data_IF_637944215443
#
_entry.id   IF_637944215443
#
_cell.length_a   1.000
_cell.length_b   1.000
_cell.length_c   1.000
_cell.angle_alpha   90.00
_cell.angle_beta   90.00
_cell.angle_gamma   90.00
#
_symmetry.space_group_name_H-M   'P 1'
#
loop_
_entity.id
_entity.type
_entity.pdbx_description
1 polymer ?
#
# COMPACT_ATOMS: atom_id res chain seq x y z
N UNK A 1 74.06 5.99 3.22
CA UNK A 1 72.81 5.83 3.98
C UNK A 1 71.24 5.84 4.39
N UNK A 2 70.52 5.64 3.08
CA UNK A 2 69.41 6.10 3.42
C UNK A 2 68.10 5.55 3.97
N UNK A 3 67.79 5.86 5.25
CA UNK A 3 66.72 5.45 6.00
C UNK A 3 65.11 5.87 5.74
N UNK A 4 64.29 4.94 4.82
CA UNK A 4 63.12 5.33 4.45
C UNK A 4 62.31 4.97 5.29
N UNK A 5 61.40 5.97 5.98
CA UNK A 5 60.44 6.53 7.06
C UNK A 5 58.84 5.76 6.30
N UNK A 6 58.71 4.45 7.05
CA UNK A 6 57.42 4.72 6.39
C UNK A 6 56.33 4.72 7.19
N UNK A 7 55.37 5.40 6.91
CA UNK A 7 54.45 6.15 7.07
C UNK A 7 53.26 5.26 6.89
N UNK A 8 53.13 4.49 8.00
CA UNK A 8 51.55 3.59 8.50
C UNK A 8 50.24 4.67 8.34
N UNK A 9 49.76 4.84 6.96
CA UNK A 9 48.38 6.09 7.71
C UNK A 9 47.18 4.78 7.81
N UNK A 10 46.83 5.07 9.03
CA UNK A 10 45.82 3.95 10.35
C UNK A 10 44.51 4.80 9.47
N UNK A 11 43.84 4.26 8.22
CA UNK A 11 42.62 4.42 7.91
C UNK A 11 41.42 3.63 9.19
N UNK A 12 41.21 4.85 9.47
CA UNK A 12 39.77 4.66 10.65
C UNK A 12 38.59 5.09 9.73
N UNK A 13 38.52 3.49 9.72
CA UNK A 13 36.89 3.36 8.77
C UNK A 13 36.07 3.86 10.09
N UNK A 14 35.32 5.45 10.08
CA UNK A 14 34.52 5.80 10.26
C UNK A 14 33.08 5.03 10.47
N UNK A 15 32.68 4.22 11.58
CA UNK A 15 31.37 3.13 11.84
C UNK A 15 30.82 4.27 11.21
N UNK A 16 29.95 4.68 10.32
CA UNK A 16 28.45 5.19 9.79
C UNK A 16 27.70 4.13 10.43
N UNK A 17 27.07 4.98 11.89
CA UNK A 17 26.04 4.47 12.57
C UNK A 17 25.06 4.04 11.74
N UNK A 18 24.85 3.05 11.27
CA UNK A 18 23.67 2.38 10.69
C UNK A 18 22.52 2.68 11.30
N UNK A 19 21.45 2.54 10.41
CA UNK A 19 19.81 2.80 11.50
C UNK A 19 20.26 1.15 11.89
N UNK A 20 19.03 0.77 12.69
CA UNK A 20 19.31 -0.24 13.36
C UNK A 20 17.82 -0.85 13.83
N UNK A 21 17.51 -2.11 12.98
CA UNK A 21 15.89 -3.02 13.46
C UNK A 21 16.00 -3.59 14.38
N UNK A 22 15.34 -3.58 15.63
CA UNK A 22 14.81 -4.52 16.37
C UNK A 22 13.49 -5.58 16.37
N UNK A 23 13.25 -6.99 15.87
CA UNK A 23 12.38 -7.43 15.52
C UNK A 23 11.52 -7.88 16.81
N UNK A 24 10.25 -7.77 17.22
CA UNK A 24 9.77 -8.72 18.19
C UNK A 24 10.30 -9.44 19.12
N UNK A 25 10.44 -10.24 18.50
CA UNK A 25 11.29 -11.65 19.46
C UNK A 25 13.04 -11.38 19.85
N UNK A 26 13.59 -9.96 19.30
CA UNK A 26 14.71 -9.63 19.87
C UNK A 26 14.29 -8.46 20.49
N UNK A 27 13.40 -7.73 20.87
CA UNK A 27 13.27 -7.17 21.84
C UNK A 27 13.28 -7.36 23.05
N UNK A 28 13.48 -6.65 24.41
CA UNK A 28 13.16 -6.38 25.50
C UNK A 28 11.69 -6.42 25.76
N UNK A 29 11.52 -7.15 26.95
CA UNK A 29 9.96 -7.17 27.63
C UNK A 29 9.32 -5.80 27.29
N UNK A 30 10.17 -4.92 27.51
CA UNK A 30 9.75 -3.27 28.25
C UNK A 30 9.52 -3.39 26.86
N UNK A 31 10.70 -2.60 25.66
CA UNK A 31 10.08 -1.82 24.45
C UNK A 31 8.63 -2.39 23.74
N UNK A 32 9.03 -3.92 23.92
CA UNK A 32 7.88 -4.62 23.14
C UNK A 32 6.29 -4.58 23.35
N UNK A 33 6.34 -4.38 25.18
CA UNK A 33 4.81 -4.15 25.90
C UNK A 33 4.56 -3.12 25.71
N UNK A 34 5.87 -1.71 25.18
CA UNK A 34 5.82 -0.43 25.62
C UNK A 34 4.61 -0.13 24.10
N UNK A 35 5.53 -0.82 22.83
CA UNK A 35 5.16 -0.40 21.42
C UNK A 35 3.90 -1.07 21.49
N UNK A 36 3.55 -2.48 21.47
CA UNK A 36 2.31 -3.10 22.09
C UNK A 36 1.25 -2.51 21.93
N UNK A 37 0.90 -1.45 23.37
CA UNK A 37 0.53 -0.90 24.11
C UNK A 37 -0.02 0.42 23.82
N UNK A 38 1.11 1.34 22.78
CA UNK A 38 0.86 2.64 22.23
C UNK A 38 0.00 1.92 20.67
N UNK A 39 0.27 0.98 20.07
CA UNK A 39 -0.51 0.23 19.28
C UNK A 39 -2.12 0.00 19.07
N UNK A 40 -1.96 -0.69 19.96
CA UNK A 40 -3.79 -0.75 20.58
C UNK A 40 -4.44 0.04 20.90
N UNK A 41 -3.51 1.88 21.62
CA UNK A 41 -4.26 2.64 22.47
C UNK A 41 -4.68 3.34 21.11
N UNK A 42 -3.89 3.53 19.82
CA UNK A 42 -3.94 4.37 18.63
C UNK A 42 -5.37 3.94 17.72
N UNK A 43 -5.52 1.89 17.55
CA UNK A 43 -6.29 1.13 16.99
C UNK A 43 -7.74 1.32 17.92
N UNK A 44 -8.00 1.02 19.71
CA UNK A 44 -8.46 1.48 19.82
C UNK A 44 -9.78 3.28 19.46
N UNK A 45 -9.03 3.65 19.41
CA UNK A 45 -9.09 5.63 18.88
C UNK A 45 -9.59 4.82 17.74
N UNK A 46 -9.34 4.87 16.76
CA UNK A 46 -9.61 4.48 15.56
C UNK A 46 -11.02 3.70 15.33
N UNK A 47 -10.92 2.42 16.14
CA UNK A 47 -12.37 1.68 16.52
C UNK A 47 -13.34 2.66 17.03
N UNK A 48 -13.21 3.40 17.63
CA UNK A 48 -14.25 4.06 18.40
C UNK A 48 -14.44 5.41 17.71
N UNK A 49 -13.44 5.46 16.34
CA UNK A 49 -14.04 7.20 15.59
C UNK A 49 -13.56 8.52 17.05
N UNK A 50 -12.45 7.95 17.32
CA UNK A 50 -12.11 9.08 18.17
C UNK A 50 -11.33 9.52 17.66
N UNK A 51 -11.47 10.34 16.96
CA UNK A 51 -10.26 11.10 15.84
C UNK A 51 -9.32 12.15 16.84
N UNK A 52 -10.41 12.94 17.87
CA UNK A 52 -9.72 14.05 18.62
C UNK A 52 -8.71 12.99 19.20
N UNK A 53 -9.30 12.11 20.39
CA UNK A 53 -8.06 11.24 20.77
C UNK A 53 -6.76 10.77 20.16
N UNK A 54 -6.54 10.08 19.04
CA UNK A 54 -5.93 9.92 17.82
C UNK A 54 -5.26 11.13 17.25
N UNK A 55 -5.34 12.28 17.05
CA UNK A 55 -5.04 13.81 17.52
C UNK A 55 -4.42 13.96 18.68
N UNK A 56 -4.19 13.52 19.68
CA UNK A 56 -3.80 14.12 21.05
C UNK A 56 -2.67 12.83 21.08
N UNK A 57 -2.84 11.65 20.42
CA UNK A 57 -1.70 10.53 20.67
C UNK A 57 -0.73 11.71 19.07
N UNK A 58 -0.92 12.11 18.31
CA UNK A 58 -0.04 11.97 17.09
C UNK A 58 1.11 13.34 17.37
N UNK A 59 2.04 13.29 16.89
CA UNK A 59 3.33 14.17 16.72
C UNK A 59 3.00 15.41 16.44
N UNK A 60 3.12 16.56 17.00
CA UNK A 60 3.14 17.92 16.39
C UNK A 60 2.78 18.17 15.53
N UNK A 61 3.99 17.91 14.49
CA UNK A 61 4.05 18.44 12.88
C UNK A 61 2.64 17.62 12.10
N UNK A 62 2.00 16.51 12.57
CA UNK A 62 0.51 16.00 12.06
C UNK A 62 -0.18 16.44 12.27
N UNK A 63 -0.58 16.64 14.17
CA UNK A 63 -1.41 16.48 14.53
C UNK A 63 -1.90 18.19 14.43
N UNK A 64 -1.34 19.41 14.11
CA UNK A 64 -1.48 20.53 13.43
C UNK A 64 -2.83 20.47 11.96
N UNK A 65 -2.13 19.71 11.30
CA UNK A 65 -3.09 19.67 10.14
C UNK A 65 -3.40 18.03 9.63
N UNK A 66 -4.74 17.24 10.97
CA UNK A 66 -5.07 16.40 10.88
C UNK A 66 -5.82 15.90 10.20
N UNK A 67 -7.03 16.74 9.03
CA UNK A 67 -7.59 16.70 8.59
C UNK A 67 -7.74 15.34 7.39
N UNK A 68 -7.07 14.92 6.89
CA UNK A 68 -6.63 14.20 6.23
C UNK A 68 -6.70 12.38 7.14
N UNK A 69 -6.22 13.09 8.36
CA UNK A 69 -5.90 11.79 9.17
C UNK A 69 -7.47 11.65 9.68
N UNK A 70 -8.05 12.06 9.76
CA UNK A 70 -9.53 12.58 10.55
C UNK A 70 -10.10 11.82 9.06
N UNK A 71 -10.06 11.85 7.81
CA UNK A 71 -11.10 11.28 6.82
C UNK A 71 -10.62 10.19 6.83
N UNK A 72 -9.26 9.47 7.01
CA UNK A 72 -8.82 8.00 7.35
C UNK A 72 -9.79 7.27 7.92
N UNK A 73 -9.52 7.81 9.34
CA UNK A 73 -10.16 7.09 10.89
C UNK A 73 -11.98 7.54 10.29
N UNK A 74 -12.75 8.23 9.95
CA UNK A 74 -13.84 8.19 9.75
C UNK A 74 -14.29 6.84 8.43
N UNK A 75 -13.01 6.69 7.78
CA UNK A 75 -13.62 5.73 6.38
C UNK A 75 -13.39 4.26 7.51
N UNK A 76 -12.81 4.05 8.13
CA UNK A 76 -11.71 2.62 8.52
C UNK A 76 -13.15 2.58 10.11
N UNK A 77 -13.64 3.46 11.09
CA UNK A 77 -13.70 3.11 11.83
C UNK A 77 -15.52 2.38 11.61
N UNK A 78 -16.00 2.16 10.88
CA UNK A 78 -17.24 1.52 10.44
C UNK A 78 -16.56 -0.05 9.98
N UNK A 79 -15.71 -0.36 9.24
CA UNK A 79 -14.96 -1.53 9.06
C UNK A 79 -14.75 -2.18 10.26
N UNK A 80 -13.83 -1.66 11.14
CA UNK A 80 -13.24 -2.08 12.21
C UNK A 80 -14.06 -2.19 13.69
N UNK A 81 -15.46 -1.41 13.75
CA UNK A 81 -16.46 -1.67 14.57
C UNK A 81 -16.61 -2.74 15.43
N UNK A 82 -16.55 -3.14 16.59
CA UNK A 82 -16.76 -4.62 17.55
C UNK A 82 -15.56 -5.58 17.05
N UNK A 83 -14.63 -4.94 16.13
CA UNK A 83 -13.46 -6.34 15.89
C UNK A 83 -12.26 -6.25 17.17
N UNK A 84 -12.04 -7.85 17.45
CA UNK A 84 -10.99 -7.79 18.62
C UNK A 84 -9.77 -7.34 17.53
N UNK A 85 -9.01 -6.77 18.77
CA UNK A 85 -8.28 -5.71 18.41
C UNK A 85 -6.42 -6.61 18.65
N UNK A 86 -6.15 -7.64 18.08
CA UNK A 86 -4.55 -8.40 18.38
C UNK A 86 -3.27 -7.67 18.02
N UNK A 87 -2.48 -7.46 18.53
CA UNK A 87 -1.03 -7.37 18.20
C UNK A 87 -0.29 -8.23 17.27
N UNK A 88 -0.50 -7.50 16.01
CA UNK A 88 0.19 -9.00 14.84
C UNK A 88 1.54 -8.70 15.34
N UNK A 89 2.29 -7.56 14.99
CA UNK A 89 4.14 -7.53 15.15
C UNK A 89 4.31 -5.80 15.64
N UNK A 90 5.28 -5.65 16.15
CA UNK A 90 6.08 -4.53 16.58
C UNK A 90 7.33 -4.96 16.02
N UNK A 91 7.82 -3.46 15.43
CA UNK A 91 9.42 -3.30 15.04
C UNK A 91 9.88 -2.21 15.81
N UNK A 92 11.26 -2.26 16.64
CA UNK A 92 11.79 -1.02 17.04
C UNK A 92 13.26 -0.52 15.81
N UNK A 93 12.85 0.73 16.19
CA UNK A 93 13.95 1.29 14.37
C UNK A 93 14.45 2.82 15.14
N UNK A 94 15.94 2.22 15.21
CA UNK A 94 16.92 3.36 15.89
C UNK A 94 17.16 3.91 14.61
N UNK A 95 17.13 5.23 14.59
CA UNK A 95 17.39 5.94 13.80
C UNK A 95 18.04 7.53 14.83
N UNK A 96 19.06 7.19 15.99
CA UNK A 96 19.33 8.08 16.47
C UNK A 96 20.71 8.80 16.42
N UNK A 97 21.35 7.82 15.59
CA UNK A 97 22.70 8.43 14.67
C UNK A 97 22.47 8.77 13.63
N UNK A 98 20.83 9.17 12.93
CA UNK A 98 21.07 9.83 11.68
C UNK A 98 21.39 11.28 11.58
N UNK A 99 21.95 11.48 10.59
CA UNK A 99 22.92 12.54 10.46
C UNK A 99 21.77 13.14 9.56
N UNK A 100 21.47 14.79 9.46
CA UNK A 100 20.52 15.54 8.66
C UNK A 100 21.15 15.32 7.34
N UNK A 101 20.40 15.46 6.05
CA UNK A 101 21.46 15.49 4.73
C UNK A 101 21.91 16.79 4.80
N UNK A 102 22.81 16.83 3.59
CA UNK A 102 23.66 17.89 3.17
C UNK A 102 23.09 19.88 3.22
N UNK A 103 21.56 19.35 2.84
CA UNK A 103 21.37 20.70 2.67
C UNK A 103 20.47 20.83 4.32
N UNK A 104 20.58 20.38 5.27
CA UNK A 104 20.66 20.48 6.31
C UNK A 104 18.73 19.94 6.89
N UNK A 105 18.47 19.10 5.54
CA UNK A 105 16.71 18.73 6.14
C UNK A 105 17.15 17.46 6.69
N UNK A 106 15.97 16.67 6.94
CA UNK A 106 15.88 15.41 7.41
C UNK A 106 16.47 14.23 6.89
N UNK A 107 17.26 13.36 6.67
CA UNK A 107 17.11 12.54 5.88
C UNK A 107 16.14 11.01 5.50
N UNK A 108 16.65 10.67 4.54
CA UNK A 108 15.98 9.08 4.59
C UNK A 108 16.34 8.25 5.37
N UNK A 109 15.97 7.79 6.67
CA UNK A 109 16.20 6.40 6.96
C UNK A 109 16.04 4.76 6.24
N UNK A 110 16.76 3.50 6.27
CA UNK A 110 16.49 2.84 6.06
C UNK A 110 16.73 1.93 7.12
N UNK A 111 15.66 0.68 7.50
CA UNK A 111 15.99 -0.08 8.09
C UNK A 111 16.06 -1.52 8.16
N UNK A 112 16.94 -2.32 7.55
CA UNK A 112 16.89 -4.01 7.53
C UNK A 112 16.41 -4.36 8.59
N UNK A 113 15.61 -5.35 8.80
CA UNK A 113 14.92 -6.31 9.41
C UNK A 113 15.13 -7.70 9.59
N UNK A 114 15.81 -8.37 9.47
CA UNK A 114 15.84 -10.52 9.46
C UNK A 114 15.08 -10.66 10.41
N UNK A 115 14.03 -11.67 9.80
CA UNK A 115 12.95 -12.30 10.57
C UNK A 115 13.69 -13.49 10.71
N UNK A 116 13.61 -13.93 11.92
CA UNK A 116 13.84 -15.43 12.78
C UNK A 116 15.39 -15.55 12.29
N UNK A 117 16.39 -15.09 12.26
CA UNK A 117 17.59 -15.07 11.48
C UNK A 117 17.57 -16.29 10.11
N UNK A 118 16.89 -16.17 9.49
CA UNK A 118 16.36 -16.19 8.04
C UNK A 118 16.67 -15.64 6.99
N UNK A 119 16.63 -15.57 6.29
CA UNK A 119 17.24 -14.71 4.56
C UNK A 119 15.36 -13.93 4.60
N UNK A 120 14.53 -14.43 5.24
CA UNK A 120 13.12 -13.38 5.29
C UNK A 120 13.62 -11.97 6.17
N UNK A 121 13.53 -11.27 4.88
CA UNK A 121 13.62 -9.75 5.99
C UNK A 121 12.68 -8.56 5.38
N UNK A 122 12.04 -8.13 6.21
CA UNK A 122 11.56 -6.69 6.31
C UNK A 122 12.56 -5.14 6.00
N UNK A 123 11.93 -4.28 5.36
CA UNK A 123 12.75 -3.30 5.18
C UNK A 123 11.88 -2.32 5.24
N UNK A 124 12.57 -0.81 5.54
CA UNK A 124 11.43 0.59 5.88
C UNK A 124 12.65 1.03 5.55
N UNK A 125 11.36 1.98 5.02
CA UNK A 125 12.50 3.08 3.97
C UNK A 125 11.28 4.40 4.32
N UNK A 126 11.53 5.06 5.07
CA UNK A 126 10.57 5.92 5.90
C UNK A 126 11.90 7.72 5.34
N UNK A 127 10.84 8.17 4.42
CA UNK A 127 11.95 9.64 4.08
C UNK A 127 11.76 10.86 5.02
N UNK A 128 12.92 11.47 4.94
CA UNK A 128 12.59 12.88 5.45
C UNK A 128 12.34 12.81 6.67
N UNK A 129 12.43 11.83 8.06
CA UNK A 129 12.44 11.79 9.13
C UNK A 129 13.98 12.35 10.05
N UNK A 130 13.40 12.95 11.11
CA UNK A 130 14.43 13.01 12.18
C UNK A 130 15.24 12.14 13.19
N UNK A 131 16.36 12.18 13.08
CA UNK A 131 16.73 11.41 14.37
C UNK A 131 16.03 11.27 15.27
N UNK A 132 16.24 9.37 15.66
CA UNK A 132 15.33 9.33 17.05
C UNK A 132 14.67 8.03 17.36
N UNK A 133 14.29 7.32 18.16
CA UNK A 133 13.63 6.13 18.23
C UNK A 133 12.22 5.95 17.19
N UNK A 134 12.18 4.91 16.55
CA UNK A 134 10.67 5.01 15.64
C UNK A 134 10.29 3.31 16.11
N UNK A 135 9.33 3.56 16.18
CA UNK A 135 8.35 1.95 16.08
C UNK A 135 7.58 2.02 15.04
N UNK A 136 7.23 0.50 14.84
CA UNK A 136 6.31 0.33 13.37
C UNK A 136 5.32 -0.68 14.23
N UNK A 137 3.98 -0.44 14.55
CA UNK A 137 2.89 -1.39 15.26
C UNK A 137 2.22 -2.13 14.29
N UNK A 138 1.87 -2.86 13.93
CA UNK A 138 0.78 -3.74 13.40
C UNK A 138 -0.44 -4.33 14.19
N UNK A 139 -1.81 -4.14 14.26
CA UNK A 139 -2.78 -4.24 14.81
C UNK A 139 -3.48 -5.15 14.02
N UNK A 140 -4.21 -6.13 13.89
CA UNK A 140 -5.26 -6.84 13.52
C UNK A 140 -6.67 -6.74 14.03
N UNK A 141 -7.19 -6.12 13.35
CA UNK A 141 -8.70 -6.13 14.50
C UNK A 141 -9.70 -7.37 13.30
N UNK A 142 -9.68 -8.25 14.05
CA UNK A 142 -10.46 -9.54 13.51
C UNK A 142 -11.85 -9.59 13.75
N UNK A 143 -12.56 -9.77 12.44
CA UNK A 143 -13.81 -9.97 12.30
C UNK A 143 -14.37 -10.43 10.96
N UNK A 144 -15.49 -10.51 10.54
CA UNK A 144 -15.59 -11.89 9.34
C UNK A 144 -14.81 -10.78 8.70
N UNK A 145 -14.57 -9.52 8.09
CA UNK A 145 -13.72 -8.77 6.78
C UNK A 145 -12.63 -8.46 7.91
N UNK A 146 -11.70 -9.34 8.54
CA UNK A 146 -10.53 -8.74 8.78
C UNK A 146 -9.76 -7.48 8.55
N UNK A 147 -9.42 -6.46 8.88
CA UNK A 147 -8.42 -5.26 8.69
C UNK A 147 -7.00 -5.43 9.64
N UNK A 148 -6.01 -4.71 9.13
CA UNK A 148 -4.92 -4.23 9.30
C UNK A 148 -4.82 -3.09 9.58
N UNK A 149 -4.47 -2.36 10.64
CA UNK A 149 -4.20 -1.18 11.32
C UNK A 149 -2.83 -1.00 11.84
N UNK A 150 -2.00 -0.72 10.71
CA UNK A 150 -0.28 -0.40 11.08
C UNK A 150 0.12 1.21 11.29
N UNK A 151 0.81 1.23 12.42
CA UNK A 151 0.80 2.61 12.76
C UNK A 151 2.60 2.74 13.01
N UNK A 152 3.12 4.04 12.19
CA UNK A 152 4.32 4.46 12.69
C UNK A 152 4.39 5.44 13.46
N UNK A 153 5.15 4.99 14.68
CA UNK A 153 5.00 5.66 15.90
C UNK A 153 6.78 6.29 16.39
N UNK A 154 6.84 7.65 16.51
CA UNK A 154 8.16 7.90 16.77
C UNK A 154 7.86 8.08 18.80
N UNK A 155 9.11 8.30 19.23
CA UNK A 155 9.24 8.33 20.56
C UNK A 155 9.55 9.74 20.82
N UNK A 156 8.84 10.85 21.75
CA UNK A 156 8.80 11.88 22.17
C UNK A 156 8.74 12.46 23.43
N UNK A 157 10.09 12.59 23.97
CA UNK A 157 10.06 12.93 25.54
C UNK A 157 9.86 11.64 26.39
N UNK A 158 10.10 10.50 25.77
CA UNK A 158 10.14 9.16 26.34
C UNK A 158 8.07 8.71 25.93
N UNK A 159 7.54 9.21 25.26
CA UNK A 159 6.01 8.90 24.86
C UNK A 159 6.21 8.50 23.51
N UNK A 160 5.40 7.37 23.19
CA UNK A 160 5.24 6.74 22.13
C UNK A 160 4.04 7.61 21.03
N UNK A 161 4.24 8.14 19.94
CA UNK A 161 2.96 9.33 19.51
C UNK A 161 3.00 9.19 17.71
N UNK A 162 2.00 8.92 17.56
CA UNK A 162 1.72 8.33 16.12
C UNK A 162 2.49 9.67 15.16
N UNK A 163 3.01 8.83 14.37
CA UNK A 163 4.09 9.65 12.68
C UNK A 163 3.24 8.70 12.04
N UNK A 164 2.11 7.84 11.41
CA UNK A 164 1.90 7.71 10.12
C UNK A 164 0.55 6.53 10.73
N UNK A 165 -0.51 6.80 9.91
CA UNK A 165 -1.92 5.73 10.06
C UNK A 165 -1.81 5.04 8.61
N UNK A 166 -1.73 3.69 8.63
CA UNK A 166 -2.27 3.08 7.16
C UNK A 166 -3.05 1.62 7.37
N UNK A 167 -4.35 1.95 7.39
CA UNK A 167 -5.34 1.55 7.29
C UNK A 167 -4.86 0.19 6.10
N UNK A 168 -5.60 -1.12 6.15
CA UNK A 168 -5.44 -1.64 5.15
C UNK A 168 -6.34 -3.33 5.10
N UNK A 169 -7.60 -3.27 4.20
CA UNK A 169 -8.29 -4.89 4.76
C UNK A 169 -7.30 -5.85 3.99
N UNK A 170 -7.85 -6.70 4.84
CA UNK A 170 -6.77 -8.46 4.70
C UNK A 170 -7.24 -9.23 4.22
N UNK A 171 -8.64 -9.06 3.71
CA UNK A 171 -9.55 -9.98 3.04
C UNK A 171 -10.15 -8.87 1.88
N UNK A 172 -10.17 -9.46 0.24
CA UNK A 172 -11.30 -8.67 -0.24
C UNK A 172 -12.42 -10.12 -1.13
N UNK A 173 -13.43 -9.85 -1.32
CA UNK A 173 -14.51 -10.92 -2.07
C UNK A 173 -14.30 -12.18 -1.29
N UNK A 174 -14.00 -12.36 0.05
CA UNK A 174 -14.15 -13.52 1.18
C UNK A 174 -12.77 -13.73 0.61
N UNK A 175 -11.73 -13.54 0.47
CA UNK A 175 -10.37 -14.30 0.05
C UNK A 175 -9.38 -13.35 0.81
N UNK A 176 -8.18 -13.68 1.64
CA UNK A 176 -6.91 -13.47 1.85
C UNK A 176 -5.94 -12.88 0.48
N UNK A 177 -4.53 -12.64 0.76
CA UNK A 177 -3.80 -11.99 -0.47
C UNK A 177 -3.34 -13.33 -0.49
N UNK A 178 -2.70 -14.41 0.30
CA UNK A 178 -2.37 -15.73 -0.11
C UNK A 178 -2.78 -16.27 -1.30
N UNK A 179 -4.20 -16.33 -1.29
CA UNK A 179 -5.50 -17.01 -1.81
C UNK A 179 -5.26 -16.36 -3.40
N UNK A 180 -5.20 -14.79 -3.35
CA UNK A 180 -4.94 -14.09 -4.80
C UNK A 180 -3.72 -14.44 -5.21
N UNK A 181 -3.04 -14.57 -4.54
CA UNK A 181 -1.28 -14.95 -5.18
C UNK A 181 -1.42 -15.96 -5.64
N UNK A 182 -1.64 -17.29 -5.25
CA UNK A 182 -2.43 -18.73 -5.37
C UNK A 182 -2.75 -18.70 -7.31
N UNK A 183 -3.62 -18.29 -6.72
CA UNK A 183 -5.16 -17.88 -7.88
C UNK A 183 -4.31 -17.33 -8.93
N UNK A 184 -3.73 -16.35 -9.00
CA UNK A 184 -2.70 -15.43 -9.60
C UNK A 184 -1.52 -16.20 -10.36
N UNK A 185 -1.11 -17.48 -9.91
CA UNK A 185 -0.42 -18.17 -10.36
C UNK A 185 -0.58 -19.46 -11.30
N UNK A 186 -2.02 -20.07 -11.14
CA UNK A 186 -2.96 -20.94 -11.72
C UNK A 186 -3.60 -19.88 -12.99
N UNK A 187 -4.08 -18.55 -13.28
CA UNK A 187 -4.08 -18.30 -14.43
C UNK A 187 -2.83 -18.09 -15.21
N UNK A 188 -1.74 -17.54 -14.63
CA UNK A 188 -0.50 -17.73 -15.18
C UNK A 188 -0.22 -18.65 -15.77
N UNK A 189 -0.67 -20.31 -15.36
CA UNK A 189 -0.41 -21.51 -15.98
C UNK A 189 -1.36 -21.64 -16.93
N UNK A 190 -2.76 -20.89 -16.85
CA UNK A 190 -3.95 -20.67 -17.99
C UNK A 190 -3.58 -19.89 -19.14
N UNK A 191 -2.68 -19.21 -19.20
CA UNK A 191 -2.03 -18.31 -19.96
C UNK A 191 -3.45 -17.00 -20.56
N UNK A 192 -3.67 -16.76 -18.98
CA UNK A 192 -5.04 -15.42 -18.25
C UNK A 192 -4.03 -14.50 -17.68
N UNK A 193 -3.37 -13.78 -18.68
CA UNK A 193 -2.21 -12.60 -18.16
C UNK A 193 -3.03 -11.50 -17.39
N UNK A 194 -3.98 -11.05 -18.10
CA UNK A 194 -5.11 -9.98 -17.83
C UNK A 194 -4.94 -10.45 -16.14
N UNK A 195 -6.38 -11.76 -16.33
CA UNK A 195 -6.23 -12.06 -14.95
C UNK A 195 -5.06 -11.92 -13.51
N UNK A 196 -4.38 -12.90 -13.94
CA UNK A 196 -3.19 -13.08 -13.15
C UNK A 196 -2.95 -11.70 -13.00
N UNK A 197 -1.90 -10.83 -13.55
CA UNK A 197 -1.78 -9.47 -13.63
C UNK A 197 -2.59 -8.76 -12.69
N UNK A 198 -4.08 -8.41 -12.56
CA UNK A 198 -4.87 -8.12 -11.35
C UNK A 198 -4.97 -8.83 -9.98
N UNK A 199 -4.62 -9.83 -10.67
CA UNK A 199 -4.90 -10.96 -8.90
C UNK A 199 -3.36 -10.84 -8.21
N UNK A 200 -2.29 -10.64 -9.22
CA UNK A 200 -1.43 -10.18 -8.29
C UNK A 200 -1.54 -8.84 -7.56
N UNK A 201 -1.76 -7.71 -8.58
CA UNK A 201 -2.11 -6.99 -7.32
C UNK A 201 -3.21 -6.39 -6.35
N UNK A 202 -4.09 -7.01 -6.28
CA UNK A 202 -4.99 -7.60 -5.41
C UNK A 202 -4.17 -8.13 -4.50
N UNK A 203 -3.13 -9.42 -4.22
CA UNK A 203 -2.64 -9.98 -3.22
C UNK A 203 -1.44 -8.88 -2.78
N UNK A 204 -0.96 -7.92 -3.57
CA UNK A 204 -0.10 -7.11 -2.92
C UNK A 204 -1.04 -6.04 -2.24
N UNK A 205 -1.73 -5.71 -2.35
CA UNK A 205 -2.80 -5.04 -1.28
C UNK A 205 -3.59 -5.03 -0.18
N UNK A 206 -3.38 -6.53 0.05
CA UNK A 206 -3.54 -7.19 0.80
C UNK A 206 -2.76 -7.76 1.93
N UNK A 207 -1.69 -8.12 1.28
CA UNK A 207 -0.54 -8.24 1.92
C UNK A 207 0.72 -7.19 2.42
N UNK A 208 0.53 -6.13 2.25
CA UNK A 208 1.49 -5.50 2.35
C UNK A 208 0.59 -4.19 3.04
N UNK A 209 1.40 -4.25 4.80
CA UNK A 209 0.37 -3.29 5.73
C UNK A 209 1.00 -1.68 5.23
N UNK A 210 2.07 -1.34 4.68
CA UNK A 210 2.40 -0.17 4.59
C UNK A 210 3.17 0.05 3.37
N UNK A 211 2.88 1.22 2.19
CA UNK A 211 4.14 1.53 1.34
C UNK A 211 5.54 1.72 1.75
N UNK A 212 5.65 1.61 2.62
CA UNK A 212 7.36 2.35 3.67
C UNK A 212 7.97 1.07 3.33
N UNK A 213 7.25 0.14 3.97
CA UNK A 213 7.57 -1.99 3.72
C UNK A 213 7.85 -2.76 2.96
N UNK A 214 8.69 -2.77 2.54
CA UNK A 214 9.31 -3.72 1.36
C UNK A 214 9.54 -5.29 2.25
N UNK A 215 9.28 -6.75 1.59
CA UNK A 215 9.98 -7.54 1.84
C UNK A 215 10.18 -8.63 1.07
N UNK A 216 11.27 -9.72 1.21
CA UNK A 216 11.62 -11.02 0.26
C UNK A 216 10.22 -11.44 -0.33
N UNK A 217 9.09 -11.43 0.34
CA UNK A 217 8.21 -11.94 -0.14
C UNK A 217 7.32 -11.70 -0.91
N UNK A 218 7.00 -9.81 -0.60
CA UNK A 218 6.45 -8.76 -1.24
C UNK A 218 7.45 -8.50 -2.79
N UNK A 219 8.94 -8.59 -2.76
CA UNK A 219 9.45 -8.59 -3.54
C UNK A 219 9.56 -9.59 -4.60
N UNK A 220 9.23 -10.96 -4.40
CA UNK A 220 8.97 -12.29 -5.00
C UNK A 220 7.38 -12.13 -5.58
N UNK A 221 6.55 -11.81 -5.48
CA UNK A 221 5.43 -11.40 -5.42
C UNK A 221 5.09 -10.19 -6.68
N UNK A 222 5.60 -9.39 -6.40
CA UNK A 222 6.18 -7.96 -7.73
C UNK A 222 7.27 -8.81 -9.05
N UNK A 223 8.17 -9.51 -8.26
CA UNK A 223 8.70 -10.09 -9.72
C UNK A 223 7.85 -11.32 -10.27
N UNK A 224 7.06 -11.67 -9.96
CA UNK A 224 5.95 -12.84 -10.36
C UNK A 224 5.01 -12.42 -10.79
N UNK A 225 3.98 -10.73 -10.45
CA UNK A 225 3.62 -9.62 -11.12
C UNK A 225 4.12 -10.11 -12.58
N UNK A 226 5.39 -8.97 -12.64
CA UNK A 226 6.26 -8.19 -13.71
C UNK A 226 6.21 -8.89 -14.56
N UNK A 227 6.52 -10.21 -14.19
CA UNK A 227 6.83 -11.51 -15.17
C UNK A 227 5.43 -12.00 -16.00
N UNK A 228 4.53 -12.07 -15.21
CA UNK A 228 3.22 -12.49 -16.09
C UNK A 228 2.64 -10.78 -16.70
N UNK A 229 3.02 -9.97 -16.67
CA UNK A 229 2.54 -8.38 -16.98
C UNK A 229 2.10 -9.11 -18.53
N UNK A 230 0.99 -8.40 -18.68
CA UNK A 230 0.38 -8.62 -20.28
C UNK A 230 1.74 -7.60 -21.59
N UNK A 231 1.91 -8.01 -22.67
CA UNK A 231 2.73 -7.39 -23.60
C UNK A 231 1.64 -5.77 -23.53
N UNK A 232 0.79 -5.53 -23.47
CA UNK A 232 0.08 -4.28 -23.65
C UNK A 232 0.40 -3.09 -22.49
N UNK A 233 0.89 -3.91 -21.48
CA UNK A 233 1.35 -2.64 -20.41
C UNK A 233 2.84 -2.55 -20.26
N UNK A 234 3.73 -3.09 -21.08
CA UNK A 234 5.17 -2.68 -21.18
C UNK A 234 5.60 -1.49 -21.01
N UNK A 235 4.92 -0.46 -21.55
CA UNK A 235 4.61 1.20 -20.91
C UNK A 235 4.14 1.34 -20.00
N UNK A 236 3.28 0.57 -19.09
CA UNK A 236 2.85 0.98 -18.30
C UNK A 236 1.23 1.36 -18.17
N UNK A 237 0.54 1.58 -17.07
CA UNK A 237 -1.06 1.75 -17.28
C UNK A 237 -1.12 3.37 -16.50
N UNK A 238 -0.32 4.57 -16.81
CA UNK A 238 -0.45 5.69 -16.14
C UNK A 238 -0.62 7.12 -16.70
N UNK A 239 -0.94 8.20 -16.00
CA UNK A 239 -1.43 8.98 -16.77
C UNK A 239 -0.43 9.57 -18.08
N UNK A 240 0.71 9.08 -17.86
CA UNK A 240 1.89 9.46 -19.01
C UNK A 240 2.10 8.90 -19.98
N UNK A 241 1.59 7.39 -19.67
CA UNK A 241 1.76 6.39 -20.21
C UNK A 241 0.13 5.35 -20.32
N UNK A 242 -0.84 5.78 -20.60
CA UNK A 242 -2.25 5.10 -20.45
C UNK A 242 -2.27 3.84 -21.46
N UNK A 243 -2.77 3.28 -20.97
CA UNK A 243 -3.21 1.74 -22.34
C UNK A 243 -4.31 2.56 -22.76
N UNK A 244 -4.20 2.69 -24.17
CA UNK A 244 -5.08 3.03 -25.41
C UNK A 244 -5.38 2.33 -25.65
N UNK A 245 -7.04 1.83 -25.85
CA UNK A 245 -7.73 0.84 -26.56
C UNK A 245 -8.44 1.59 -27.84
N UNK A 246 -9.15 0.66 -28.58
CA UNK A 246 -9.79 1.14 -29.53
C UNK A 246 -11.01 0.61 -29.21
N UNK A 247 -11.94 1.30 -29.63
CA UNK A 247 -13.57 1.06 -30.03
C UNK A 247 -14.04 0.18 -31.03
N UNK A 248 -14.85 -0.28 -31.33
CA UNK A 248 -15.56 -0.92 -32.58
C UNK A 248 -15.87 0.40 -33.89
N UNK A 249 -15.90 2.12 -33.25
CA UNK A 249 -16.30 2.98 -33.90
C UNK A 249 -14.60 3.76 -34.24
N UNK A 250 -13.85 3.17 -34.01
CA UNK A 250 -12.61 3.98 -33.80
C UNK A 250 -12.30 4.37 -32.88
N UNK A 251 -12.84 5.03 -31.77
CA UNK A 251 -12.61 5.60 -30.82
C UNK A 251 -11.97 5.46 -30.28
N UNK A 252 -10.87 6.20 -29.37
CA UNK A 252 -9.52 5.91 -28.29
C UNK A 252 -9.87 6.02 -26.85
N UNK A 253 -9.69 5.08 -26.20
CA UNK A 253 -10.24 5.51 -25.30
C UNK A 253 -8.81 4.89 -24.08
N UNK A 254 -8.35 5.98 -23.37
CA UNK A 254 -6.92 6.01 -22.48
C UNK A 254 -7.09 5.69 -21.37
N UNK A 255 -6.48 4.86 -20.88
CA UNK A 255 -7.00 3.95 -19.39
C UNK A 255 -5.78 4.37 -18.50
N UNK A 256 -5.90 5.20 -17.41
CA UNK A 256 -4.70 5.77 -16.59
C UNK A 256 -4.21 4.54 -15.19
N UNK A 257 -5.44 3.87 -15.42
CA UNK A 257 -5.52 2.94 -14.25
C UNK A 257 -6.15 1.94 -14.55
N UNK A 258 -5.63 0.35 -14.05
CA UNK A 258 -6.51 -0.43 -13.63
C UNK A 258 -6.48 -1.28 -12.10
N UNK A 259 -7.48 -1.59 -11.91
CA UNK A 259 -7.60 -1.97 -10.53
C UNK A 259 -8.75 -3.07 -9.99
N UNK A 260 -8.54 -3.39 -9.02
CA UNK A 260 -9.73 -4.36 -8.36
C UNK A 260 -10.11 -3.71 -7.53
N UNK A 261 -11.59 -4.22 -7.39
CA UNK A 261 -12.39 -3.42 -6.37
C UNK A 261 -13.42 -4.14 -5.69
N UNK A 262 -13.95 -5.06 -4.72
CA UNK A 262 -14.86 -5.49 -4.37
C UNK A 262 -16.30 -5.09 -3.56
N UNK A 263 -16.55 -3.89 -3.99
CA UNK A 263 -17.30 -2.93 -3.07
C UNK A 263 -18.76 -2.94 -3.49
N UNK A 264 -18.79 -3.67 -4.66
CA UNK A 264 -20.28 -3.75 -4.97
C UNK A 264 -21.10 -5.13 -5.24
N UNK A 265 -20.55 -6.28 -5.03
CA UNK A 265 -21.04 -7.49 -4.75
C UNK A 265 -20.71 -7.76 -3.84
N UNK A 266 -21.12 -8.88 -2.50
CA UNK A 266 -20.72 -9.65 -1.54
C UNK A 266 -20.05 -10.88 -2.65
N UNK A 267 -18.71 -11.01 -1.92
CA UNK A 267 -18.00 -12.33 -2.30
C UNK A 267 -17.40 -12.46 -3.80
N UNK A 268 -17.42 -11.51 -4.69
CA UNK A 268 -16.92 -10.80 -5.91
C UNK A 268 -16.39 -9.48 -6.02
N UNK A 269 -15.11 -9.77 -7.70
CA UNK A 269 -14.28 -8.43 -7.49
C UNK A 269 -14.69 -8.27 -8.63
N UNK A 270 -14.77 -6.55 -9.26
CA UNK A 270 -14.95 -5.89 -10.32
C UNK A 270 -13.71 -5.47 -10.45
N UNK A 271 -13.73 -5.16 -11.96
CA UNK A 271 -12.26 -4.44 -12.62
C UNK A 271 -12.47 -2.75 -12.12
N UNK A 272 -11.82 -1.98 -11.50
CA UNK A 272 -11.53 -0.92 -11.60
C UNK A 272 -10.98 -0.16 -12.72
N UNK A 273 -11.05 0.77 -13.44
CA UNK A 273 -10.51 1.60 -14.34
C UNK A 273 -10.42 3.24 -14.55
N UNK A 274 -9.39 3.89 -14.37
CA UNK A 274 -9.61 5.46 -14.69
C UNK A 274 -9.49 5.30 -15.72
N UNK A 275 -10.30 6.44 -16.42
CA UNK A 275 -10.43 6.87 -18.25
C UNK A 275 -10.11 7.91 -18.23
N UNK A 276 -8.92 8.56 -18.66
CA UNK A 276 -8.54 10.29 -19.09
C UNK A 276 -9.29 10.73 -20.00
N UNK A 277 -10.35 11.89 -20.05
CA UNK A 277 -11.13 12.24 -20.56
C UNK A 277 -10.66 14.22 -20.59
N UNK A 278 -11.41 15.05 -21.99
CA UNK A 278 -11.13 16.15 -21.34
C UNK A 278 -12.39 17.07 -20.78
N UNK A 279 -13.65 16.35 -21.08
CA UNK A 279 -14.42 16.95 -19.72
C UNK A 279 -15.16 15.74 -19.48
N UNK A 280 -15.93 15.61 -18.31
CA UNK A 280 -17.27 14.96 -17.31
C UNK A 280 -17.67 14.90 -18.68
N UNK A 281 -18.60 15.93 -19.23
CA UNK A 281 -19.91 15.98 -20.48
C UNK A 281 -20.98 15.77 -19.36
N UNK A 282 -22.05 15.74 -19.93
CA UNK A 282 -23.38 15.58 -19.55
C UNK A 282 -23.56 13.81 -19.08
N UNK A 283 -24.29 13.55 -18.22
CA UNK A 283 -24.30 12.49 -17.43
C UNK A 283 -24.72 10.98 -18.69
N UNK A 284 -25.70 11.36 -19.53
CA UNK A 284 -26.32 10.69 -20.47
C UNK A 284 -24.68 10.24 -21.15
N UNK A 285 -24.43 10.99 -21.75
CA UNK A 285 -23.19 10.79 -22.97
C UNK A 285 -21.83 10.63 -21.87
N UNK A 286 -21.83 11.06 -20.82
CA UNK A 286 -20.71 10.42 -19.36
C UNK A 286 -20.68 8.76 -19.51
N UNK A 287 -21.90 8.58 -19.59
CA UNK A 287 -22.71 7.05 -19.22
C UNK A 287 -22.41 6.18 -20.62
N UNK A 288 -22.74 6.75 -21.49
CA UNK A 288 -22.48 6.20 -22.88
C UNK A 288 -20.74 5.57 -23.25
N UNK A 289 -20.23 6.92 -23.10
CA UNK A 289 -19.09 7.09 -23.21
C UNK A 289 -18.08 5.50 -22.17
N UNK A 290 -18.71 5.73 -21.04
CA UNK A 290 -17.90 4.77 -19.88
C UNK A 290 -18.39 3.34 -20.37
N UNK A 291 -19.98 3.35 -20.85
CA UNK A 291 -20.10 1.98 -21.16
C UNK A 291 -19.78 1.69 -22.53
N UNK A 292 -19.46 2.39 -23.81
CA UNK A 292 -18.16 2.01 -25.05
C UNK A 292 -16.93 1.95 -24.42
N UNK A 293 -16.17 2.25 -23.26
CA UNK A 293 -14.98 2.54 -23.11
C UNK A 293 -15.17 0.84 -22.46
N UNK A 294 -16.02 0.39 -21.23
CA UNK A 294 -16.14 -1.21 -21.08
C UNK A 294 -15.97 -2.07 -21.71
N UNK A 295 -16.94 -2.19 -23.06
CA UNK A 295 -17.21 -2.61 -24.15
C UNK A 295 -15.49 -2.79 -25.42
N UNK A 296 -15.08 -1.72 -24.98
CA UNK A 296 -13.74 -1.65 -25.84
C UNK A 296 -12.78 -2.68 -25.08
N UNK A 297 -12.49 -2.47 -24.06
CA UNK A 297 -11.69 -2.78 -23.23
C UNK A 297 -11.60 -4.63 -22.98
N UNK A 298 -12.83 -4.75 -22.52
CA UNK A 298 -13.56 -6.03 -22.77
C UNK A 298 -13.38 -7.40 -24.17
N UNK A 299 -13.83 -6.62 -25.28
CA UNK A 299 -13.08 -6.56 -26.94
C UNK A 299 -12.25 -7.00 -26.94
N UNK A 300 -11.05 -5.88 -26.30
CA UNK A 300 -9.10 -6.20 -26.41
C UNK A 300 -9.26 -7.12 -26.02
N UNK A 301 -9.51 -7.34 -24.70
CA UNK A 301 -9.07 -8.53 -24.09
C UNK A 301 -10.38 -9.21 -23.21
N UNK A 302 -10.78 -10.14 -23.68
CA UNK A 302 -11.71 -10.94 -23.45
C UNK A 302 -11.58 -11.99 -22.37
N UNK A 303 -10.42 -12.37 -21.58
CA UNK A 303 -10.04 -13.33 -21.10
C UNK A 303 -10.49 -12.41 -19.45
N UNK A 304 -10.75 -11.37 -19.47
CA UNK A 304 -11.23 -10.65 -18.34
C UNK A 304 -12.62 -10.77 -17.50
N UNK A 305 -13.51 -11.44 -19.29
CA UNK A 305 -15.31 -11.63 -18.48
C UNK A 305 -14.67 -12.56 -17.42
N UNK A 306 -13.64 -13.58 -17.75
CA UNK A 306 -14.00 -14.79 -16.55
C UNK A 306 -13.47 -14.67 -15.45
N UNK A 307 -12.73 -13.80 -15.35
CA UNK A 307 -11.84 -13.41 -13.60
C UNK A 307 -12.58 -12.63 -12.73
N UNK A 308 -13.78 -11.82 -13.12
CA UNK A 308 -14.36 -10.25 -12.10
C UNK A 308 -15.87 -10.67 -12.78
N UNK A 309 -16.31 -10.04 -11.66
CA UNK A 309 -18.66 -9.87 -11.86
C UNK A 309 -18.60 -8.84 -12.78
N UNK A 310 -17.64 -7.47 -12.61
CA UNK A 310 -18.34 -6.85 -13.52
C UNK A 310 -17.39 -5.59 -14.00
N UNK A 311 -17.36 -4.12 -14.44
CA UNK A 311 -16.47 -3.37 -14.97
C UNK A 311 -16.97 -1.76 -13.66
N UNK A 312 -15.77 -1.25 -13.22
CA UNK A 312 -16.04 0.53 -12.98
C UNK A 312 -15.13 1.28 -13.70
N UNK A 313 -15.78 2.00 -14.52
CA UNK A 313 -15.02 3.03 -15.16
C UNK A 313 -15.16 4.59 -14.32
N UNK A 314 -14.52 5.18 -13.84
CA UNK A 314 -13.91 6.45 -13.32
C UNK A 314 -13.19 7.41 -14.72
N UNK A 315 -14.15 8.20 -15.32
CA UNK A 315 -13.87 9.03 -16.22
C UNK A 315 -13.40 10.26 -15.61
N UNK A 316 -11.93 10.90 -15.55
CA UNK A 316 -11.29 11.66 -15.03
C UNK A 316 -10.92 13.25 -15.98
N UNK A 317 -11.28 14.16 -15.96
CA UNK A 317 -11.40 15.35 -16.67
C UNK A 317 -11.02 16.31 -15.74
N UNK A 318 -10.18 17.15 -16.03
CA UNK A 318 -9.72 18.42 -15.45
C UNK A 318 -9.86 19.54 -14.70
N UNK A 319 -10.32 19.12 -13.16
CA UNK A 319 -10.44 20.05 -12.62
C UNK A 319 -12.27 19.83 -11.91
N UNK A 320 -12.39 18.65 -12.87
CA UNK A 320 -13.88 18.24 -12.22
C UNK A 320 -13.68 16.95 -11.47
N UNK A 321 -14.91 16.40 -10.78
CA UNK A 321 -15.08 15.19 -9.83
C UNK A 321 -15.22 13.87 -11.02
N UNK A 322 -14.72 13.16 -10.60
CA UNK A 322 -14.76 11.71 -11.72
C UNK A 322 -15.96 11.30 -11.78
N UNK A 323 -16.50 10.93 -13.38
CA UNK A 323 -17.93 10.49 -13.24
C UNK A 323 -18.00 8.92 -13.38
N UNK A 324 -18.47 8.33 -12.35
CA UNK A 324 -18.40 6.74 -12.10
C UNK A 324 -19.44 6.06 -13.21
N UNK A 325 -19.27 4.95 -13.69
CA UNK A 325 -20.25 3.85 -14.15
C UNK A 325 -19.99 2.02 -13.79
N UNK A 326 -20.75 1.70 -13.70
CA UNK A 326 -20.52 0.63 -13.16
C UNK A 326 -21.59 -0.36 -13.98
N UNK A 327 -21.18 -1.46 -14.55
CA UNK A 327 -21.29 -2.45 -15.28
C UNK A 327 -21.31 -4.06 -14.61
N UNK A 328 -22.44 -4.59 -14.54
CA UNK A 328 -21.88 -6.11 -14.36
C UNK A 328 -21.83 -7.02 -15.66
N UNK A 329 -20.55 -7.84 -15.58
CA UNK A 329 -20.21 -8.42 -17.08
C UNK A 329 -21.33 -8.84 -18.16
N UNK A 330 -22.67 -9.55 -17.53
CA UNK A 330 -23.38 -9.74 -18.53
C UNK A 330 -24.42 -8.69 -19.52
N UNK A 331 -23.68 -7.24 -18.30
CA UNK A 331 -24.84 -6.45 -18.99
C UNK A 331 -23.76 -5.10 -20.01
N UNK A 332 -22.33 -5.98 -20.31
CA UNK A 332 -21.13 -4.90 -21.10
C UNK A 332 -21.72 -5.82 -22.41
N UNK A 333 -21.97 -5.36 -23.57
CA UNK A 333 -21.89 -5.87 -24.89
C UNK A 333 -20.90 -5.56 -26.13
#
# INVERSE_FOLDING_TARGET
MLTARVLTAVLICGVAGAETCTTQSAMTDTDRNALASAGRAMAEKVQANDAAGLQAMTIPEYAKDFGAIQGVVGNTAPKVKGASLVIEQVYLLDASDLKPGADGKPANAQFLCTLNRSIAAADFSIPSVPAGKYGFAIVEARGAAPWRLSFLIRQEQGKWQMAGFYPRPMTAAGHDGLWYWTAARTMVKSKEQWNAWLYYQQAEALLNPAALIQSSHLEKLRNEQNAAAPPALSSGVTADAPLVVKGADGAEYHFTSLGVDDSLAKDKIDITARLKVDQAGDPVVARKRNTDAMSALLAAYPELRKGFHGVWIFAEAPGQNPYATELAMGEIH
#
